data_IF_064678482216
#
_entry.id   IF_064678482216
#
_cell.length_a   1.000
_cell.length_b   1.000
_cell.length_c   1.000
_cell.angle_alpha   90.00
_cell.angle_beta   90.00
_cell.angle_gamma   90.00
#
_symmetry.space_group_name_H-M   'P 1'
#
loop_
_entity.id
_entity.type
_entity.pdbx_description
1 polymer ?
#
# COMPACT_ATOMS: atom_id res chain seq x y z
N UNK A 1 6.29 -7.14 37.88
CA UNK A 1 5.90 -5.95 38.15
C UNK A 1 4.23 -5.85 37.82
N UNK A 2 3.85 -5.04 38.98
CA UNK A 2 2.28 -5.24 38.91
C UNK A 2 1.94 -4.53 37.47
N UNK A 3 0.82 -5.20 37.16
CA UNK A 3 0.80 -4.90 35.36
C UNK A 3 -0.21 -3.54 35.52
N UNK A 4 -0.93 -3.58 36.83
CA UNK A 4 -2.28 -1.93 37.21
C UNK A 4 -1.50 -1.00 37.30
N UNK A 5 -0.48 -1.13 37.57
CA UNK A 5 0.52 0.41 38.06
C UNK A 5 1.44 0.53 36.71
N UNK A 6 1.13 0.64 36.10
CA UNK A 6 1.85 0.85 34.50
C UNK A 6 2.15 2.67 34.91
N UNK A 7 3.85 3.12 34.31
CA UNK A 7 3.61 4.51 34.21
C UNK A 7 3.02 5.78 33.25
N UNK A 8 2.70 6.75 33.42
CA UNK A 8 1.58 7.40 32.51
C UNK A 8 2.59 7.73 31.53
N UNK A 9 3.49 7.38 31.08
CA UNK A 9 4.88 7.40 29.77
C UNK A 9 5.08 6.12 28.98
N UNK A 10 5.29 5.07 29.80
CA UNK A 10 4.76 3.58 29.13
C UNK A 10 4.38 4.13 27.30
N UNK A 11 3.45 4.27 27.23
CA UNK A 11 3.06 4.49 25.83
C UNK A 11 3.57 5.26 24.98
N UNK A 12 5.05 5.91 25.51
CA UNK A 12 6.03 6.62 24.78
C UNK A 12 6.87 5.86 24.41
N UNK A 13 7.30 4.16 25.18
CA UNK A 13 8.52 3.53 25.29
C UNK A 13 8.92 3.10 23.77
N UNK A 14 10.19 3.30 23.12
CA UNK A 14 10.83 2.91 22.13
C UNK A 14 12.14 2.15 22.38
N UNK A 15 12.77 1.66 21.27
CA UNK A 15 13.54 0.90 21.16
C UNK A 15 14.00 0.39 22.50
N UNK A 16 15.32 0.38 23.43
CA UNK A 16 15.87 -0.46 24.16
C UNK A 16 15.16 -0.06 25.36
N UNK A 17 14.55 1.10 26.06
CA UNK A 17 13.33 1.17 26.87
C UNK A 17 11.79 0.47 26.77
N UNK A 18 11.57 -0.19 25.27
CA UNK A 18 10.84 -0.44 25.23
C UNK A 18 10.84 -1.94 25.53
N UNK A 19 12.33 -2.17 24.86
CA UNK A 19 12.66 -4.31 25.37
C UNK A 19 12.88 -4.37 26.77
N UNK A 20 13.59 -3.43 27.45
CA UNK A 20 13.54 -3.67 28.70
C UNK A 20 12.55 -3.54 29.79
N UNK A 21 11.39 -3.03 29.41
CA UNK A 21 9.73 -2.70 29.70
C UNK A 21 9.75 -4.31 29.27
N UNK A 22 9.54 -4.46 28.03
CA UNK A 22 9.11 -5.87 27.57
C UNK A 22 9.64 -6.92 28.59
N UNK A 23 11.03 -7.40 28.55
CA UNK A 23 11.70 -8.19 29.59
C UNK A 23 11.05 -8.22 31.21
N UNK A 24 11.30 -7.06 31.75
CA UNK A 24 10.61 -6.28 33.24
C UNK A 24 9.35 -7.48 33.55
N UNK A 25 8.13 -7.19 32.44
CA UNK A 25 6.96 -7.49 32.23
C UNK A 25 6.65 -9.00 32.03
N UNK A 26 7.39 -9.36 30.78
CA UNK A 26 7.04 -10.82 30.76
C UNK A 26 8.07 -11.61 30.50
N UNK A 27 9.22 -11.22 30.48
CA UNK A 27 10.79 -12.11 30.47
C UNK A 27 11.48 -11.71 29.22
N UNK A 28 12.62 -12.42 29.42
CA UNK A 28 13.24 -12.75 28.53
C UNK A 28 13.01 -13.06 27.10
N UNK A 29 12.31 -14.27 26.88
CA UNK A 29 11.87 -14.57 26.06
C UNK A 29 11.18 -14.22 25.19
N UNK A 30 10.07 -13.63 25.86
CA UNK A 30 8.98 -12.32 25.07
C UNK A 30 9.22 -11.40 24.47
N UNK A 31 10.58 -10.36 25.32
CA UNK A 31 11.65 -10.06 24.18
C UNK A 31 11.98 -10.15 23.64
N UNK A 32 12.85 -11.20 23.33
CA UNK A 32 13.59 -11.55 22.38
C UNK A 32 12.30 -11.87 20.90
N UNK A 33 10.95 -12.46 21.08
CA UNK A 33 9.99 -12.59 20.28
C UNK A 33 10.27 -11.38 19.42
N UNK A 34 9.53 -10.22 20.42
CA UNK A 34 9.38 -8.97 19.40
C UNK A 34 10.79 -8.53 18.89
N UNK A 35 12.01 -8.52 19.25
CA UNK A 35 13.16 -8.16 18.61
C UNK A 35 13.12 -8.91 17.67
N UNK A 36 13.02 -10.03 16.99
CA UNK A 36 12.88 -11.03 16.10
C UNK A 36 11.81 -10.36 14.99
N UNK A 37 11.10 -9.97 15.54
CA UNK A 37 9.86 -9.48 14.75
C UNK A 37 10.18 -7.80 14.28
N UNK A 38 11.27 -7.29 14.73
CA UNK A 38 11.70 -5.80 14.75
C UNK A 38 10.46 -4.92 14.91
N UNK A 39 9.94 -4.99 16.41
CA UNK A 39 8.75 -4.51 16.78
C UNK A 39 9.73 -3.78 17.86
N UNK A 40 9.95 -2.43 17.89
CA UNK A 40 10.40 -1.91 18.58
C UNK A 40 9.64 -0.11 19.09
N UNK A 41 8.47 -0.39 19.45
CA UNK A 41 7.83 0.69 20.15
C UNK A 41 5.95 -0.12 20.85
N UNK A 42 5.58 0.49 21.46
CA UNK A 42 4.81 -0.18 22.18
C UNK A 42 2.93 0.52 20.92
N UNK A 43 3.05 1.21 20.50
CA UNK A 43 2.32 1.60 19.29
C UNK A 43 1.89 0.79 18.50
N UNK A 44 3.19 0.04 17.72
CA UNK A 44 3.29 -0.67 17.02
C UNK A 44 3.38 -2.15 17.62
N UNK A 45 3.77 -2.42 18.70
CA UNK A 45 2.89 -3.57 19.63
C UNK A 45 1.45 -3.89 19.71
N UNK A 46 1.27 -2.65 19.72
CA UNK A 46 -0.96 -2.45 20.41
C UNK A 46 -1.81 -3.06 18.55
N UNK A 47 -0.71 -2.79 17.62
CA UNK A 47 -1.52 -2.74 16.12
C UNK A 47 -1.38 -4.17 15.96
N UNK A 48 -0.36 -4.91 16.19
CA UNK A 48 0.01 -6.27 15.58
C UNK A 48 -1.36 -7.40 16.02
N UNK A 49 -1.61 -7.98 15.07
CA UNK A 49 -2.92 -8.42 15.23
C UNK A 49 -2.83 -9.74 16.06
N UNK A 50 -1.32 -10.88 15.59
CA UNK A 50 -1.01 -11.99 16.12
C UNK A 50 0.84 -11.75 15.86
N UNK A 51 1.17 -11.75 17.05
CA UNK A 51 2.39 -11.64 17.66
C UNK A 51 3.06 -13.17 17.45
N UNK A 52 2.52 -14.11 17.43
CA UNK A 52 3.15 -15.82 17.17
C UNK A 52 3.24 -15.61 16.03
N UNK A 53 2.65 -14.99 15.28
CA UNK A 53 2.25 -15.54 13.24
C UNK A 53 3.76 -15.62 12.66
N UNK A 54 4.78 -15.49 13.46
CA UNK A 54 6.75 -15.05 13.67
C UNK A 54 7.24 -16.75 13.51
N UNK A 55 6.42 -17.29 14.31
CA UNK A 55 6.75 -18.58 14.83
C UNK A 55 6.90 -19.49 13.99
N UNK A 56 5.75 -19.25 12.68
CA UNK A 56 5.52 -19.90 12.19
C UNK A 56 6.92 -20.23 11.09
N UNK A 57 7.36 -19.48 10.85
CA UNK A 57 9.03 -19.11 10.10
C UNK A 57 10.11 -20.17 10.19
N UNK A 58 10.35 -20.76 9.56
CA UNK A 58 11.45 -21.97 9.65
C UNK A 58 12.97 -20.84 9.67
N UNK A 59 13.38 -20.63 10.51
CA UNK A 59 14.77 -19.68 11.06
C UNK A 59 15.64 -20.70 11.57
N UNK A 60 16.62 -20.94 11.82
CA UNK A 60 17.51 -21.31 12.67
C UNK A 60 17.64 -20.19 13.91
N UNK A 61 17.80 -18.82 14.00
CA UNK A 61 17.52 -17.49 15.20
C UNK A 61 15.95 -18.23 16.11
N UNK A 62 15.19 -18.57 15.53
CA UNK A 62 13.67 -18.94 15.63
C UNK A 62 13.34 -20.15 16.68
N UNK A 63 14.40 -21.37 16.10
CA UNK A 63 14.52 -22.71 16.37
C UNK A 63 14.43 -22.60 17.93
N UNK A 64 15.69 -21.95 18.51
CA UNK A 64 15.62 -21.78 20.03
C UNK A 64 14.68 -21.41 20.99
N UNK A 65 13.69 -20.41 20.20
CA UNK A 65 12.88 -19.31 20.74
C UNK A 65 12.18 -20.43 20.98
N UNK A 66 11.47 -21.10 19.29
CA UNK A 66 10.77 -21.82 19.56
C UNK A 66 10.16 -23.17 20.52
N UNK A 67 11.46 -23.59 20.90
CA UNK A 67 11.63 -24.75 21.99
C UNK A 67 11.31 -24.34 23.71
N UNK A 68 11.36 -22.61 23.96
CA UNK A 68 10.63 -22.09 24.80
C UNK A 68 10.01 -21.64 25.11
N UNK A 69 9.33 -21.04 23.85
CA UNK A 69 7.82 -20.84 23.59
C UNK A 69 6.40 -21.31 23.74
N UNK A 70 6.89 -22.86 22.75
CA UNK A 70 6.22 -23.17 22.03
C UNK A 70 6.26 -24.63 22.64
N UNK A 71 5.16 -25.70 22.43
CA UNK A 71 5.46 -26.99 21.79
C UNK A 71 5.69 -27.19 20.97
N UNK A 72 6.27 -28.02 19.98
CA UNK A 72 6.25 -28.47 18.57
C UNK A 72 5.57 -30.38 18.76
N UNK A 73 5.21 -30.29 17.58
CA UNK A 73 4.53 -31.50 17.43
C UNK A 73 5.23 -32.12 15.99
N UNK A 74 6.41 -32.78 15.79
CA UNK A 74 7.01 -33.72 15.44
C UNK A 74 6.47 -34.05 14.00
N UNK A 75 5.54 -34.45 14.63
CA UNK A 75 4.45 -35.43 13.09
C UNK A 75 4.03 -34.43 12.31
N UNK A 76 3.77 -33.50 13.09
CA UNK A 76 2.67 -32.31 12.02
C UNK A 76 3.23 -31.33 11.69
N UNK A 77 4.64 -30.86 12.32
CA UNK A 77 5.24 -29.37 12.23
C UNK A 77 4.15 -28.58 12.99
N UNK A 78 3.50 -28.90 13.74
CA UNK A 78 2.20 -27.99 14.59
C UNK A 78 2.74 -26.92 15.51
N UNK A 79 2.69 -25.83 15.44
CA UNK A 79 3.34 -25.16 17.27
C UNK A 79 2.35 -24.78 17.85
N UNK A 80 2.02 -25.16 19.05
CA UNK A 80 0.95 -24.92 20.06
C UNK A 80 1.89 -23.89 21.23
N UNK A 81 1.56 -22.87 20.77
CA UNK A 81 2.24 -21.67 22.08
C UNK A 81 1.45 -22.32 23.39
N UNK A 82 2.89 -22.43 24.34
CA UNK A 82 2.77 -22.31 25.69
C UNK A 82 1.51 -21.45 26.19
N UNK A 83 0.32 -21.55 27.36
CA UNK A 83 -1.02 -20.79 27.21
C UNK A 83 -0.13 -19.91 28.03
N UNK A 84 0.55 -20.05 28.90
CA UNK A 84 1.12 -18.73 29.79
C UNK A 84 1.42 -17.74 29.20
N UNK A 85 2.69 -18.01 27.98
CA UNK A 85 3.08 -16.78 27.34
C UNK A 85 2.45 -15.97 26.51
N UNK A 86 0.99 -16.92 25.90
CA UNK A 86 0.30 -16.26 25.02
C UNK A 86 -0.79 -15.24 26.12
N UNK A 87 -1.02 -15.80 27.10
CA UNK A 87 -1.56 -15.25 28.19
C UNK A 87 -1.18 -13.83 28.94
N UNK A 88 0.09 -14.04 29.16
CA UNK A 88 1.00 -12.64 29.53
C UNK A 88 1.03 -11.54 28.12
N UNK A 89 1.11 -12.00 26.81
CA UNK A 89 1.51 -11.11 25.74
C UNK A 89 -0.36 -10.92 25.82
N UNK A 90 -1.18 -11.21 26.29
CA UNK A 90 -3.10 -10.45 25.84
C UNK A 90 -3.02 -9.84 26.58
N UNK A 91 -2.73 -9.93 27.96
CA UNK A 91 -3.34 -9.38 29.11
C UNK A 91 -2.46 -8.11 29.21
N UNK A 92 -1.10 -8.00 28.36
CA UNK A 92 -0.30 -6.79 28.72
C UNK A 92 -0.94 -6.02 27.22
N UNK A 93 -1.18 -6.63 26.36
CA UNK A 93 -1.71 -5.83 25.00
C UNK A 93 -3.61 -4.94 25.44
N UNK A 94 -3.81 -5.85 26.51
CA UNK A 94 -5.58 -5.51 26.67
C UNK A 94 -5.45 -4.13 27.58
N UNK A 95 -4.29 -4.09 28.62
CA UNK A 95 -3.74 -2.91 29.51
C UNK A 95 -3.37 -1.61 28.62
N UNK A 96 -2.53 -1.73 27.64
CA UNK A 96 -1.70 -0.90 26.84
C UNK A 96 -2.86 -0.29 26.08
N UNK A 97 -3.84 -1.15 25.83
CA UNK A 97 -5.06 -0.97 24.15
C UNK A 97 -6.09 0.05 25.67
N UNK A 98 -6.24 -0.29 26.49
CA UNK A 98 -6.93 0.52 27.49
C UNK A 98 -6.61 1.91 27.57
N UNK A 99 -5.10 1.61 28.16
CA UNK A 99 -4.41 2.94 28.50
C UNK A 99 -4.25 3.96 26.86
N UNK A 100 -4.16 3.34 26.05
CA UNK A 100 -3.99 4.10 24.39
C UNK A 100 -5.51 4.33 24.31
N UNK A 101 -6.40 4.35 24.53
CA UNK A 101 -7.80 4.53 24.26
C UNK A 101 -8.54 5.79 26.15
N UNK A 102 -7.56 5.60 27.12
CA UNK A 102 -8.50 7.08 28.06
C UNK A 102 -6.92 7.96 27.32
N UNK A 103 -5.89 7.93 27.29
CA UNK A 103 -4.96 8.88 26.31
C UNK A 103 -5.82 9.70 25.46
N UNK A 104 -6.31 8.94 24.51
CA UNK A 104 -6.77 9.75 23.25
C UNK A 104 -8.38 10.35 23.57
N UNK A 105 -8.97 9.44 24.38
CA UNK A 105 -10.05 10.54 25.44
C UNK A 105 -9.67 12.00 25.95
N UNK A 106 -8.58 12.01 26.80
CA UNK A 106 -8.34 12.94 27.56
C UNK A 106 -8.12 13.69 27.05
N UNK A 107 -7.18 14.11 25.58
CA UNK A 107 -5.97 14.81 24.83
C UNK A 107 -7.48 15.77 23.81
N UNK A 108 -9.00 15.18 23.87
CA UNK A 108 -9.84 15.63 23.31
C UNK A 108 -10.78 16.67 23.85
N UNK A 109 -10.94 16.73 25.28
CA UNK A 109 -11.35 17.75 26.24
C UNK A 109 -10.73 18.77 26.56
N UNK A 110 -9.74 18.61 26.82
CA UNK A 110 -8.73 20.24 27.09
C UNK A 110 -8.72 21.07 25.72
N UNK A 111 -9.45 20.59 24.71
CA UNK A 111 -8.89 21.18 23.54
C UNK A 111 -10.66 22.53 23.16
N UNK A 112 -11.63 21.64 23.94
CA UNK A 112 -12.56 22.63 23.47
C UNK A 112 -13.23 23.24 24.63
N UNK A 113 -12.42 23.54 25.97
CA UNK A 113 -13.12 24.75 26.70
C UNK A 113 -12.44 26.18 27.03
N UNK A 114 -11.67 26.45 25.67
CA UNK A 114 -11.35 28.33 25.75
C UNK A 114 -12.31 28.32 24.79
N UNK A 115 -13.84 29.19 24.95
CA UNK A 115 -14.76 29.89 24.92
C UNK A 115 -14.34 31.07 25.44
N UNK A 116 -13.71 31.74 24.50
CA UNK A 116 -13.69 33.23 24.62
C UNK A 116 -14.81 33.95 25.95
N UNK A 117 -14.41 34.28 26.63
CA UNK A 117 -14.96 35.33 27.86
C UNK A 117 -15.13 36.81 26.76
N UNK A 118 -16.72 36.83 26.33
CA UNK A 118 -17.36 38.05 26.21
C UNK A 118 -17.58 39.48 26.77
N UNK A 119 -16.79 40.00 26.51
CA UNK A 119 -16.79 41.38 26.78
C UNK A 119 -17.93 42.34 26.98
N UNK A 120 -18.84 42.20 27.86
CA UNK A 120 -19.98 43.41 27.77
C UNK A 120 -19.64 44.85 28.10
N UNK A 121 -20.02 45.58 27.33
CA UNK A 121 -20.03 47.07 27.28
C UNK A 121 -21.04 46.79 28.40
N UNK A 122 -20.36 47.77 29.56
CA UNK A 122 -21.57 48.64 30.09
C UNK A 122 -20.65 49.95 30.57
N UNK A 123 -21.49 51.20 29.77
CA UNK A 123 -21.01 52.65 29.81
C UNK A 123 -21.11 53.06 31.79
N UNK A 124 -20.39 53.15 32.24
CA UNK A 124 -20.55 54.74 33.27
C UNK A 124 -19.03 55.82 33.38
N UNK A 125 -19.69 56.88 33.45
CA UNK A 125 -19.31 58.11 33.20
C UNK A 125 -18.11 58.58 34.69
N UNK A 126 -17.42 59.07 34.67
CA UNK A 126 -16.90 60.21 35.97
C UNK A 126 -15.74 59.86 36.76
N UNK A 127 -14.39 60.75 36.63
CA UNK A 127 -14.01 61.23 37.34
C UNK A 127 -12.42 60.94 37.90
N UNK A 128 -11.63 61.36 38.20
CA UNK A 128 -10.09 61.08 38.70
C UNK A 128 -10.23 61.25 39.91
N UNK A 129 -9.24 60.34 40.33
CA UNK A 129 -7.49 60.75 41.25
C UNK A 129 -6.29 59.68 41.05
N UNK A 130 -5.30 59.88 40.75
CA UNK A 130 -3.53 59.68 41.33
C UNK A 130 -3.74 58.97 42.48
N UNK A 131 -3.45 58.15 42.20
CA UNK A 131 -1.83 57.83 42.83
C UNK A 131 -0.99 56.96 42.45
N UNK A 132 0.04 57.37 42.36
CA UNK A 132 1.48 56.74 42.08
C UNK A 132 1.59 54.86 42.10
N UNK A 133 1.93 54.02 41.47
CA UNK A 133 3.00 52.97 41.96
C UNK A 133 3.38 52.40 40.52
N UNK A 134 5.14 52.88 40.63
CA UNK A 134 6.06 52.25 39.37
C UNK A 134 5.42 50.57 38.95
N UNK A 135 4.82 50.41 37.80
CA UNK A 135 4.66 48.89 37.50
C UNK A 135 5.90 48.90 35.98
N UNK A 136 6.92 48.24 36.35
CA UNK A 136 7.87 47.28 35.32
C UNK A 136 7.04 47.38 33.85
N UNK A 137 7.59 48.10 32.83
CA UNK A 137 7.95 47.78 31.65
C UNK A 137 8.47 46.77 30.85
N UNK A 138 7.88 45.11 31.18
CA UNK A 138 7.95 44.30 30.60
C UNK A 138 7.82 44.37 28.86
N UNK A 139 8.88 44.54 28.06
CA UNK A 139 8.75 44.13 26.81
C UNK A 139 8.28 42.95 26.59
N UNK A 140 6.89 43.20 25.20
CA UNK A 140 6.49 42.19 24.79
C UNK A 140 7.12 41.61 24.03
N UNK A 141 7.73 40.11 24.40
CA UNK A 141 8.36 39.45 23.28
C UNK A 141 7.61 38.79 22.25
N UNK A 142 7.75 39.12 21.50
CA UNK A 142 6.97 39.47 20.03
C UNK A 142 7.43 37.75 19.53
N UNK A 143 5.85 36.76 20.33
CA UNK A 143 6.64 35.20 19.57
C UNK A 143 7.10 35.22 18.45
N UNK A 144 7.76 34.86 17.70
CA UNK A 144 7.89 34.24 16.11
C UNK A 144 7.14 33.72 15.92
N UNK A 145 5.74 33.78 14.97
CA UNK A 145 5.27 33.04 14.56
C UNK A 145 6.03 32.29 13.74
N UNK A 146 6.64 31.13 13.70
CA UNK A 146 6.79 30.27 12.84
C UNK A 146 5.94 30.18 11.85
N UNK A 147 6.49 30.38 10.69
CA UNK A 147 6.04 30.18 9.64
C UNK A 147 5.12 28.68 9.33
N UNK A 148 3.80 28.72 9.16
CA UNK A 148 3.37 26.90 9.03
C UNK A 148 3.88 26.30 7.46
N UNK A 149 4.89 25.40 7.55
CA UNK A 149 5.26 25.45 6.62
C UNK A 149 3.90 24.43 5.58
N UNK A 150 3.08 24.61 5.22
CA UNK A 150 1.62 24.58 4.32
C UNK A 150 2.26 24.01 3.04
N UNK A 151 1.54 22.55 2.28
CA UNK A 151 1.92 21.74 0.78
C UNK A 151 1.31 22.87 -0.03
N UNK A 152 1.74 23.15 -0.75
CA UNK A 152 1.02 23.80 -2.19
C UNK A 152 -0.50 23.02 -2.61
N UNK A 153 -1.54 23.71 -2.99
CA UNK A 153 -2.86 23.54 -3.14
C UNK A 153 -2.75 22.00 -3.95
N UNK A 154 -2.26 21.87 -5.36
CA UNK A 154 -1.97 21.25 -6.01
C UNK A 154 -1.34 19.95 -5.60
N UNK A 155 -0.77 19.66 -4.45
CA UNK A 155 -0.12 18.51 -3.70
C UNK A 155 -1.20 17.95 -3.05
N UNK A 156 -1.71 19.23 -2.62
CA UNK A 156 -3.24 18.49 -1.07
C UNK A 156 -4.00 17.73 -2.49
N UNK A 157 -4.67 18.48 -3.48
CA UNK A 157 -5.58 17.74 -4.66
C UNK A 157 -4.74 16.49 -4.90
N UNK A 158 -3.64 16.28 -5.08
CA UNK A 158 -3.60 14.78 -5.80
C UNK A 158 -2.97 13.92 -4.60
N UNK A 159 -2.76 14.41 -3.26
CA UNK A 159 -2.40 13.41 -2.12
C UNK A 159 -4.29 12.81 -1.74
N UNK A 160 -5.44 13.71 -2.08
CA UNK A 160 -6.33 13.30 -1.86
C UNK A 160 -6.92 12.25 -2.91
N UNK A 161 -6.37 12.89 -4.04
CA UNK A 161 -7.32 12.14 -4.95
C UNK A 161 -6.46 10.21 -4.82
N UNK A 162 -4.53 10.31 -4.60
CA UNK A 162 -4.60 9.44 -4.72
C UNK A 162 -5.14 8.07 -3.04
N UNK A 163 -5.87 9.20 -2.37
CA UNK A 163 -6.44 8.32 -0.92
C UNK A 163 -7.69 7.66 -1.37
N UNK A 164 -8.07 8.82 -2.54
CA UNK A 164 -9.76 8.40 -2.94
C UNK A 164 -9.59 7.00 -3.44
N UNK A 165 -8.51 7.12 -4.73
CA UNK A 165 -8.53 5.81 -5.54
C UNK A 165 -8.12 4.60 -4.63
N UNK A 166 -6.97 4.58 -4.25
CA UNK A 166 -6.61 3.70 -3.42
C UNK A 166 -7.69 2.71 -2.22
N UNK A 167 -8.68 3.55 -1.76
CA UNK A 167 -10.07 3.54 -1.05
C UNK A 167 -10.67 2.50 -1.95
N UNK A 168 -11.25 3.64 -3.38
CA UNK A 168 -12.00 2.69 -4.47
C UNK A 168 -11.05 1.27 -4.53
N UNK A 169 -10.06 0.97 -4.77
CA UNK A 169 -9.55 -0.47 -5.40
C UNK A 169 -9.98 -1.53 -4.28
N UNK A 170 -9.46 -0.90 -2.65
CA UNK A 170 -9.34 -1.66 -1.54
C UNK A 170 -11.03 -2.08 -0.94
N UNK A 171 -11.99 -1.19 -1.24
CA UNK A 171 -13.78 -1.37 -0.53
C UNK A 171 -14.37 -2.07 -2.04
N UNK A 172 -13.95 -1.36 -3.28
CA UNK A 172 -15.01 -1.65 -4.37
C UNK A 172 -14.24 -2.61 -5.79
N UNK A 173 -14.73 -4.35 -4.96
CA UNK A 173 -14.11 -5.09 -5.83
C UNK A 173 -14.52 -4.25 -7.09
N UNK A 174 -13.17 -4.07 -8.09
CA UNK A 174 -12.80 -3.68 -9.54
C UNK A 174 -13.39 -2.51 -9.96
N UNK A 175 -13.85 -1.44 -9.00
CA UNK A 175 -14.09 0.09 -9.14
C UNK A 175 -13.12 0.61 -9.10
N UNK A 176 -12.52 1.26 -10.18
CA UNK A 176 -11.95 2.58 -9.80
C UNK A 176 -12.09 4.40 -9.94
N UNK A 177 -12.06 4.65 -8.62
CA UNK A 177 -12.75 6.34 -8.72
C UNK A 177 -11.73 7.32 -9.04
N UNK A 178 -11.22 7.38 -10.16
CA UNK A 178 -10.31 8.38 -10.63
C UNK A 178 -11.41 9.83 -10.40
N UNK A 179 -9.91 10.73 -10.24
CA UNK A 179 -9.75 12.03 -9.92
C UNK A 179 -10.79 12.70 -11.67
N UNK A 180 -11.63 13.64 -11.83
CA UNK A 180 -12.26 14.42 -12.39
C UNK A 180 -13.54 13.54 -13.03
N UNK A 181 -13.29 11.97 -13.42
CA UNK A 181 -14.05 10.94 -13.37
C UNK A 181 -15.76 10.61 -12.40
N UNK A 182 -14.94 10.85 -11.28
CA UNK A 182 -16.03 10.26 -10.35
C UNK A 182 -16.22 11.83 -9.26
N UNK A 183 -15.47 12.87 -9.55
CA UNK A 183 -15.39 13.63 -8.37
C UNK A 183 -14.75 14.49 -8.48
N UNK A 184 -14.85 15.92 -8.27
CA UNK A 184 -13.97 16.85 -8.34
C UNK A 184 -13.67 18.01 -7.30
N UNK A 185 -12.59 17.77 -6.56
CA UNK A 185 -11.99 18.82 -5.76
C UNK A 185 -11.57 19.96 -5.84
N UNK A 186 -12.26 20.71 -4.64
CA UNK A 186 -11.92 22.06 -4.54
C UNK A 186 -11.63 22.63 -3.39
N UNK A 187 -10.27 23.09 -3.17
CA UNK A 187 -9.40 23.65 -2.22
C UNK A 187 -9.07 25.09 -2.25
N UNK A 188 -9.03 25.87 -1.48
CA UNK A 188 -8.95 27.34 -1.41
C UNK A 188 -7.86 27.51 0.10
N UNK A 189 -7.14 28.00 -0.01
CA UNK A 189 -6.15 28.64 0.50
C UNK A 189 -6.01 30.34 0.28
N UNK A 190 -6.41 30.51 1.97
CA UNK A 190 -6.13 31.95 2.76
C UNK A 190 -5.38 32.09 3.85
N UNK A 191 -4.48 32.59 3.44
CA UNK A 191 -3.27 32.65 4.51
C UNK A 191 -2.72 30.90 5.07
N UNK A 192 -3.00 30.91 6.27
CA UNK A 192 -2.68 29.91 7.07
C UNK A 192 -4.00 28.39 6.80
N UNK A 193 -5.38 29.34 6.72
CA UNK A 193 -6.66 28.59 6.73
C UNK A 193 -6.28 27.71 5.00
N UNK A 194 -6.73 26.24 5.20
CA UNK A 194 -7.37 26.12 4.16
C UNK A 194 -8.77 25.46 4.32
N UNK A 195 -9.73 25.40 3.29
CA UNK A 195 -10.67 24.79 3.45
C UNK A 195 -11.01 24.23 2.51
N UNK A 196 -12.11 23.23 1.97
CA UNK A 196 -12.05 22.55 0.99
C UNK A 196 -13.40 21.64 0.92
N UNK A 197 -13.39 20.81 -0.21
CA UNK A 197 -15.11 20.61 -0.39
C UNK A 197 -14.65 19.19 -1.60
N UNK A 198 -15.29 18.47 -1.75
CA UNK A 198 -15.35 17.15 -3.03
C UNK A 198 -16.91 17.21 -3.02
N UNK A 199 -17.08 17.59 -4.73
CA UNK A 199 -18.27 17.65 -5.29
C UNK A 199 -18.47 16.00 -6.24
N UNK A 200 -19.34 14.88 -5.25
CA UNK A 200 -19.34 13.98 -5.92
C UNK A 200 -20.35 14.09 -7.34
N UNK A 201 -20.24 13.11 -7.87
CA UNK A 201 -20.77 13.49 -9.36
C UNK A 201 -22.52 13.24 -9.20
N UNK A 202 -22.75 12.55 -8.03
CA UNK A 202 -24.54 12.54 -7.46
C UNK A 202 -24.86 13.78 -7.59
N UNK A 203 -24.09 14.91 -7.13
CA UNK A 203 -23.97 16.18 -6.90
C UNK A 203 -24.01 16.97 -5.50
N UNK A 204 -23.80 15.70 -4.58
CA UNK A 204 -23.27 15.84 -3.13
C UNK A 204 -21.90 17.09 -3.21
N UNK A 205 -22.40 17.81 -2.51
CA UNK A 205 -20.93 18.24 -1.96
C UNK A 205 -20.48 18.66 -0.30
N UNK A 206 -19.75 17.60 -0.18
CA UNK A 206 -19.12 17.03 1.05
C UNK A 206 -17.88 18.01 1.16
N UNK A 207 -17.74 18.19 2.51
CA UNK A 207 -16.82 19.46 3.19
C UNK A 207 -15.44 18.61 3.99
N UNK A 208 -14.24 18.91 3.25
CA UNK A 208 -13.30 18.20 3.94
C UNK A 208 -12.91 19.00 5.21
N UNK A 209 -12.87 18.57 6.20
CA UNK A 209 -12.50 19.28 7.54
C UNK A 209 -10.28 19.16 7.68
N UNK A 210 -10.00 20.22 7.49
CA UNK A 210 -8.22 20.32 7.03
C UNK A 210 -8.17 19.85 8.68
N UNK A 211 -7.17 18.91 9.15
CA UNK A 211 -6.83 18.78 10.29
C UNK A 211 -4.92 19.69 10.81
N UNK A 212 -5.06 20.63 10.78
CA UNK A 212 -3.36 21.46 11.53
C UNK A 212 -2.07 20.45 11.79
N UNK A 213 -2.73 19.70 13.21
CA UNK A 213 -1.64 19.01 13.39
C UNK A 213 -1.49 17.74 12.80
N UNK A 214 -1.77 17.53 11.82
CA UNK A 214 -1.59 15.98 10.90
C UNK A 214 -1.12 17.19 9.34
N UNK A 215 -1.76 18.03 9.40
CA UNK A 215 -1.36 18.92 8.08
C UNK A 215 -2.50 18.38 6.86
N UNK A 216 -3.04 17.91 7.38
CA UNK A 216 -3.91 16.92 6.16
C UNK A 216 -5.64 16.76 6.23
N UNK A 217 -6.14 16.70 5.23
CA UNK A 217 -7.58 16.45 4.59
C UNK A 217 -8.50 15.07 5.78
N UNK A 218 -9.51 15.22 6.11
CA UNK A 218 -10.09 14.47 6.84
C UNK A 218 -11.31 13.91 5.84
N UNK A 219 -10.60 12.58 5.16
CA UNK A 219 -12.00 11.84 3.93
C UNK A 219 -12.87 10.95 4.39
N UNK A 220 -13.13 10.82 5.59
CA UNK A 220 -13.90 9.99 6.37
C UNK A 220 -15.57 10.33 5.89
N UNK A 221 -15.90 11.55 5.62
CA UNK A 221 -17.05 11.74 5.49
C UNK A 221 -17.38 11.32 3.59
N UNK A 222 -16.64 11.75 3.07
CA UNK A 222 -16.90 11.35 1.52
C UNK A 222 -16.54 9.31 1.28
N UNK A 223 -15.94 8.82 2.09
CA UNK A 223 -15.91 7.86 2.25
C UNK A 223 -17.29 6.82 2.20
N UNK A 224 -17.96 7.28 3.68
CA UNK A 224 -19.26 7.47 4.29
C UNK A 224 -19.85 7.50 3.18
N UNK A 225 -19.93 8.58 2.71
CA UNK A 225 -20.84 8.58 1.22
C UNK A 225 -20.54 7.83 0.73
N UNK A 226 -19.50 7.29 -0.20
CA UNK A 226 -19.18 6.18 -1.43
C UNK A 226 -20.13 4.87 -0.87
N UNK A 227 -19.56 4.72 0.61
CA UNK A 227 -20.43 3.60 1.41
C UNK A 227 -21.75 3.34 1.74
N UNK A 228 -22.26 4.50 2.36
CA UNK A 228 -23.63 4.07 2.81
C UNK A 228 -24.37 5.20 2.09
N UNK A 229 -24.39 6.16 1.53
CA UNK A 229 -25.25 6.78 0.54
C UNK A 229 -25.65 6.58 -0.08
N UNK A 230 -26.91 7.12 -1.05
CA UNK A 230 -27.91 6.52 -1.83
C UNK A 230 -27.28 7.74 -3.06
N UNK A 231 -25.66 7.21 -3.11
CA UNK A 231 -25.06 7.82 -4.33
C UNK A 231 -24.62 7.40 -5.85
N UNK A 232 -25.76 7.81 -6.54
CA UNK A 232 -26.48 7.58 -7.52
C UNK A 232 -25.27 6.83 -8.52
N UNK A 233 -24.15 7.56 -8.43
CA UNK A 233 -23.00 7.58 -9.61
C UNK A 233 -22.52 5.87 -8.76
N UNK A 234 -22.22 5.63 -7.43
CA UNK A 234 -21.83 4.71 -7.11
C UNK A 234 -22.92 3.43 -7.97
N UNK A 235 -23.90 3.40 -7.47
CA UNK A 235 -25.22 2.83 -7.99
C UNK A 235 -25.22 2.42 -9.24
N UNK A 236 -24.67 3.36 -10.30
CA UNK A 236 -24.92 3.49 -11.49
C UNK A 236 -23.55 2.64 -12.35
N UNK A 237 -22.57 2.60 -11.21
CA UNK A 237 -20.78 1.79 -11.25
C UNK A 237 -21.18 0.39 -11.24
N UNK A 238 -22.41 0.09 -10.07
CA UNK A 238 -22.39 -0.81 -9.89
C UNK A 238 -22.98 -1.79 -10.53
N UNK A 239 -24.10 -1.19 -11.45
CA UNK A 239 -25.20 -1.96 -12.21
C UNK A 239 -24.67 -1.93 -13.70
N UNK A 240 -23.60 -1.29 -14.54
CA UNK A 240 -22.64 -1.36 -15.38
C UNK A 240 -21.70 -2.35 -15.21
N UNK A 241 -20.78 -2.89 -13.69
CA UNK A 241 -20.23 -3.95 -13.63
C UNK A 241 -21.51 -5.23 -13.77
N UNK A 242 -22.64 -5.25 -13.10
CA UNK A 242 -23.35 -6.40 -13.45
C UNK A 242 -23.36 -6.82 -14.91
N UNK A 243 -24.15 -5.49 -15.80
CA UNK A 243 -24.18 -5.96 -16.83
C UNK A 243 -23.01 -6.47 -17.96
N UNK A 244 -21.60 -6.09 -17.34
CA UNK A 244 -20.44 -6.40 -18.12
C UNK A 244 -20.30 -7.92 -17.80
N UNK A 245 -20.71 -8.62 -16.41
CA UNK A 245 -20.33 -9.54 -16.06
C UNK A 245 -21.27 -10.68 -16.64
N UNK A 246 -22.67 -10.41 -16.81
CA UNK A 246 -23.89 -11.14 -17.51
C UNK A 246 -23.11 -11.08 -19.53
N UNK A 247 -22.75 -10.30 -19.74
CA UNK A 247 -22.09 -10.18 -21.03
C UNK A 247 -20.89 -11.40 -20.84
N UNK A 248 -19.90 -11.47 -20.51
CA UNK A 248 -18.92 -12.40 -19.97
C UNK A 248 -19.87 -13.99 -20.37
N UNK A 249 -20.75 -13.95 -19.49
CA UNK A 249 -21.15 -15.45 -19.11
C UNK A 249 -21.83 -15.82 -20.48
N UNK A 250 -22.46 -15.07 -21.42
CA UNK A 250 -23.22 -15.55 -22.73
C UNK A 250 -22.42 -15.91 -23.54
N UNK A 251 -21.41 -14.86 -23.82
CA UNK A 251 -20.40 -15.24 -24.99
C UNK A 251 -19.48 -16.74 -25.18
N UNK A 252 -19.54 -17.04 -23.44
CA UNK A 252 -19.17 -18.68 -23.44
C UNK A 252 -20.33 -19.94 -23.58
N UNK A 253 -21.43 -19.40 -23.54
CA UNK A 253 -22.31 -20.34 -23.98
C UNK A 253 -23.10 -20.29 -25.61
N UNK A 254 -22.42 -19.38 -26.17
CA UNK A 254 -22.83 -19.89 -27.57
C UNK A 254 -21.94 -20.33 -28.70
N UNK A 255 -21.17 -21.52 -28.13
CA UNK A 255 -20.07 -22.31 -28.65
C UNK A 255 -20.25 -24.06 -28.40
N UNK A 256 -21.68 -24.16 -27.74
CA UNK A 256 -21.95 -25.57 -27.28
C UNK A 256 -23.52 -25.83 -28.93
N UNK A 257 -22.85 -26.61 -30.06
CA UNK A 257 -23.34 -26.91 -31.11
C UNK A 257 -25.00 -27.77 -30.33
N UNK A 258 -26.06 -27.51 -30.75
CA UNK A 258 -27.36 -28.22 -30.29
C UNK A 258 -27.15 -29.27 -30.91
N UNK A 259 -27.07 -30.91 -30.17
CA UNK A 259 -27.74 -31.97 -30.88
C UNK A 259 -29.38 -32.08 -31.07
N UNK A 260 -29.70 -32.59 -32.12
CA UNK A 260 -31.10 -32.72 -32.56
C UNK A 260 -30.94 -34.43 -31.77
N UNK A 261 -32.35 -34.05 -31.44
CA UNK A 261 -32.90 -35.71 -31.57
C UNK A 261 -34.29 -35.42 -31.42
N UNK A 262 -35.13 -35.51 -32.86
CA UNK A 262 -36.41 -36.40 -32.94
C UNK A 262 -37.94 -35.73 -32.28
N UNK A 263 -38.99 -35.35 -33.01
CA UNK A 263 -39.87 -35.92 -32.64
C UNK A 263 -40.91 -35.74 -31.73
N UNK A 264 -42.47 -35.12 -32.03
CA UNK A 264 -43.56 -35.69 -32.26
C UNK A 264 -44.33 -34.67 -32.74
N UNK A 265 -45.28 -34.70 -33.56
CA UNK A 265 -46.02 -33.57 -34.90
C UNK A 265 -47.63 -33.52 -33.80
N UNK A 266 -48.28 -32.44 -34.02
CA UNK A 266 -49.75 -32.76 -34.68
C UNK A 266 -50.02 -31.03 -34.64
N UNK A 267 -50.45 -31.07 -36.26
CA UNK A 267 -51.66 -30.17 -36.89
C UNK A 267 -51.72 -28.90 -36.62
N UNK A 268 -51.57 -27.96 -37.94
CA UNK A 268 -52.44 -27.48 -39.08
C UNK A 268 -53.30 -26.28 -38.24
N UNK A 269 -53.14 -25.14 -38.72
CA UNK A 269 -53.70 -24.95 -39.91
C UNK A 269 -53.16 -23.21 -40.31
N UNK A 270 -53.38 -22.91 -41.70
CA UNK A 270 -53.38 -21.40 -42.15
C UNK A 270 -52.15 -21.08 -42.85
N UNK A 271 -51.73 -21.06 -43.92
CA UNK A 271 -51.03 -20.50 -45.24
C UNK A 271 -51.51 -18.87 -45.22
N UNK A 272 -50.92 -17.81 -45.42
CA UNK A 272 -50.90 -16.97 -46.53
C UNK A 272 -49.67 -16.38 -46.49
N UNK A 273 -48.96 -16.64 -47.25
CA UNK A 273 -47.99 -16.16 -48.94
C UNK A 273 -47.34 -14.20 -49.31
N UNK A 274 -46.78 -14.52 -49.77
CA UNK A 274 -46.32 -13.33 -50.93
C UNK A 274 -45.45 -12.37 -50.35
N UNK A 275 -44.38 -11.58 -50.45
CA UNK A 275 -43.54 -11.86 -51.42
C UNK A 275 -42.72 -10.73 -52.06
N UNK A 276 -41.54 -10.72 -52.09
CA UNK A 276 -40.30 -10.13 -52.76
C UNK A 276 -38.99 -9.44 -53.01
N UNK A 277 -38.25 -10.82 -53.45
CA UNK A 277 -37.11 -10.23 -54.00
C UNK A 277 -36.09 -9.33 -54.01
N UNK A 278 -34.66 -9.74 -53.86
CA UNK A 278 -33.61 -10.22 -55.39
C UNK A 278 -32.67 -9.96 -54.07
N UNK A 279 -31.55 -10.68 -54.99
CA UNK A 279 -30.98 -11.29 -55.74
C UNK A 279 -29.49 -11.86 -55.20
N UNK A 280 -29.49 -13.18 -56.84
CA UNK A 280 -28.39 -14.46 -56.91
C UNK A 280 -27.41 -13.22 -57.34
N UNK A 281 -25.97 -13.42 -56.89
CA UNK A 281 -24.64 -13.99 -57.72
C UNK A 281 -23.69 -13.78 -57.24
N UNK A 282 -22.77 -15.27 -57.14
CA UNK A 282 -21.75 -15.69 -57.33
C UNK A 282 -19.94 -14.83 -57.58
N UNK A 283 -19.07 -14.40 -56.77
CA UNK A 283 -18.08 -15.22 -56.98
C UNK A 283 -16.90 -14.65 -56.13
N UNK A 284 -16.45 -15.36 -55.36
CA UNK A 284 -14.84 -15.14 -55.12
C UNK A 284 -13.82 -14.00 -55.65
N UNK A 285 -13.07 -13.50 -55.08
CA UNK A 285 -12.04 -13.84 -55.21
C UNK A 285 -10.97 -13.36 -54.03
N UNK A 286 -9.99 -14.31 -54.03
CA UNK A 286 -8.87 -13.93 -52.91
C UNK A 286 -8.73 -12.89 -52.93
N UNK A 287 -8.63 -12.28 -51.61
CA UNK A 287 -7.93 -10.58 -50.54
C UNK A 287 -7.60 -11.42 -49.43
N UNK A 288 -5.98 -10.94 -49.86
CA UNK A 288 -5.02 -10.84 -48.51
C UNK A 288 -5.56 -9.76 -47.65
N UNK A 289 -5.74 -9.84 -46.49
CA UNK A 289 -5.58 -9.34 -44.94
C UNK A 289 -4.69 -9.17 -44.43
N UNK A 290 -3.80 -7.84 -44.64
CA UNK A 290 -2.82 -7.29 -43.73
C UNK A 290 -3.80 -6.74 -43.04
N UNK A 291 -4.27 -6.79 -41.66
CA UNK A 291 -4.35 -5.61 -40.84
C UNK A 291 -3.76 -6.31 -39.25
N UNK A 292 -3.43 -5.00 -38.84
CA UNK A 292 -3.55 -4.80 -37.09
C UNK A 292 -4.48 -4.68 -36.39
N UNK A 293 -4.65 -5.93 -35.32
CA UNK A 293 -5.53 -5.92 -34.06
C UNK A 293 -3.80 -5.56 -33.36
N UNK A 294 -3.38 -4.49 -32.81
CA UNK A 294 -2.64 -3.83 -31.33
C UNK A 294 -3.50 -4.39 -30.30
N UNK A 295 -3.66 -5.96 -29.70
CA UNK A 295 -4.11 -6.05 -28.67
C UNK A 295 -3.23 -5.36 -27.75
N UNK A 296 -3.69 -3.95 -26.87
CA UNK A 296 -3.22 -3.38 -25.78
C UNK A 296 -3.04 -4.46 -24.53
N UNK A 297 -1.87 -4.31 -25.00
CA UNK A 297 -1.31 -5.59 -23.52
C UNK A 297 -1.53 -4.43 -22.14
N UNK A 298 -1.94 -5.43 -20.95
CA UNK A 298 -1.81 -4.48 -19.68
C UNK A 298 -0.93 -3.70 -19.71
N UNK A 299 -0.72 -3.05 -18.59
CA UNK A 299 0.08 -1.67 -18.30
C UNK A 299 0.75 -2.60 -17.34
N UNK A 300 2.14 -2.57 -17.34
CA UNK A 300 3.06 -3.78 -16.67
C UNK A 300 3.63 -3.33 -15.00
N UNK A 301 3.12 -2.58 -14.24
CA UNK A 301 3.45 -2.04 -13.14
C UNK A 301 3.22 -2.97 -12.08
N UNK A 302 2.28 -3.95 -11.97
CA UNK A 302 1.53 -5.32 -11.10
C UNK A 302 2.75 -6.33 -11.07
N UNK A 303 3.44 -6.47 -12.22
CA UNK A 303 4.15 -7.76 -12.49
C UNK A 303 5.23 -7.87 -11.36
N UNK A 304 6.23 -7.29 -11.44
CA UNK A 304 6.85 -7.14 -10.23
C UNK A 304 6.70 -7.25 -8.48
N UNK A 305 5.49 -6.60 -8.47
CA UNK A 305 5.05 -6.67 -6.86
C UNK A 305 4.41 -8.46 -6.72
N UNK A 306 3.87 -8.46 -7.97
CA UNK A 306 3.12 -9.84 -8.08
C UNK A 306 4.27 -11.15 -7.87
N UNK A 307 5.27 -10.81 -8.76
CA UNK A 307 6.66 -11.89 -8.35
C UNK A 307 6.52 -12.01 -6.72
N UNK A 308 7.24 -10.59 -5.89
CA UNK A 308 7.81 -10.72 -4.87
C UNK A 308 6.58 -11.07 -3.54
N UNK A 309 4.97 -10.52 -4.18
CA UNK A 309 4.04 -11.02 -3.26
C UNK A 309 4.14 -12.30 -3.28
N UNK A 310 3.54 -13.02 -4.28
CA UNK A 310 3.53 -14.22 -4.55
C UNK A 310 4.47 -15.43 -4.22
N UNK A 311 5.67 -14.74 -3.91
CA UNK A 311 6.60 -15.50 -3.05
C UNK A 311 6.71 -15.47 -1.50
N UNK A 312 5.59 -14.28 -1.06
CA UNK A 312 5.46 -13.69 0.44
C UNK A 312 7.26 -13.27 0.84
N UNK A 313 8.00 -12.67 -0.21
CA UNK A 313 9.15 -11.80 0.34
C UNK A 313 9.16 -10.38 0.73
N UNK A 314 8.91 -10.83 2.42
CA UNK A 314 8.60 -9.46 3.04
C UNK A 314 9.52 -8.40 3.52
N UNK A 315 10.88 -8.70 3.22
CA UNK A 315 11.88 -8.24 3.32
C UNK A 315 12.71 -8.53 2.57
N UNK A 316 14.12 -7.66 2.05
CA UNK A 316 15.08 -7.97 1.39
C UNK A 316 16.54 -9.23 2.21
N UNK A 317 16.46 -9.24 3.69
CA UNK A 317 17.33 -10.29 4.30
C UNK A 317 16.65 -11.85 3.80
N UNK A 318 15.16 -12.29 3.56
CA UNK A 318 15.04 -13.00 3.29
C UNK A 318 14.67 -13.61 1.43
N UNK A 319 15.16 -12.23 0.38
CA UNK A 319 15.40 -11.98 -0.44
C UNK A 319 17.12 -12.80 -0.84
N UNK A 320 17.70 -12.04 0.51
CA UNK A 320 19.18 -12.69 0.15
C UNK A 320 19.73 -13.88 0.15
N UNK A 321 18.75 -14.60 0.75
CA UNK A 321 18.99 -15.93 1.43
C UNK A 321 18.56 -16.96 0.69
N UNK A 322 17.58 -16.62 -0.45
CA UNK A 322 17.06 -17.54 -1.28
C UNK A 322 18.55 -17.82 -2.45
N UNK A 323 18.15 -19.54 -2.63
CA UNK A 323 19.48 -19.08 -3.40
C UNK A 323 18.93 -19.42 -5.12
N UNK A 324 17.91 -19.72 -5.23
CA UNK A 324 17.57 -19.69 -6.31
C UNK A 324 15.93 -18.87 -6.74
N UNK A 325 16.04 -17.42 -7.09
CA UNK A 325 14.31 -16.39 -6.83
C UNK A 325 13.50 -17.28 -8.25
N UNK A 326 13.79 -17.95 -8.82
CA UNK A 326 13.49 -18.35 -9.91
C UNK A 326 13.01 -19.69 -9.91
N UNK A 327 13.19 -20.33 -9.00
CA UNK A 327 12.95 -21.52 -8.93
C UNK A 327 11.36 -21.51 -8.29
N UNK A 328 10.68 -20.61 -8.43
CA UNK A 328 8.79 -20.26 -7.70
C UNK A 328 8.32 -20.50 -9.01
N UNK A 329 9.02 -20.33 -10.34
CA UNK A 329 7.92 -20.77 -11.82
C UNK A 329 8.51 -22.18 -11.75
N UNK A 330 9.29 -23.14 -11.67
CA UNK A 330 8.98 -24.67 -11.93
C UNK A 330 7.54 -25.19 -10.91
N UNK A 331 7.16 -24.02 -9.96
CA UNK A 331 6.26 -24.39 -9.26
C UNK A 331 5.21 -24.71 -10.28
N UNK A 332 3.61 -25.83 -10.04
CA UNK A 332 2.88 -26.22 -10.91
C UNK A 332 1.43 -25.36 -10.29
N UNK A 333 1.35 -24.30 -9.94
CA UNK A 333 0.52 -23.68 -9.49
C UNK A 333 -0.15 -22.40 -9.96
N UNK A 334 -1.63 -22.48 -10.12
CA UNK A 334 -2.87 -21.95 -10.96
C UNK A 334 -2.66 -20.21 -10.88
N UNK A 335 -2.18 -19.49 -9.41
CA UNK A 335 -2.18 -18.67 -8.97
C UNK A 335 -1.43 -18.01 -10.13
N UNK A 336 0.08 -18.69 -10.42
CA UNK A 336 1.21 -18.13 -11.40
C UNK A 336 0.93 -18.55 -12.64
N UNK A 337 0.05 -18.76 -13.39
CA UNK A 337 0.18 -19.39 -14.59
C UNK A 337 0.51 -18.18 -15.49
N UNK A 338 -0.38 -17.01 -14.76
CA UNK A 338 -1.03 -15.59 -15.65
C UNK A 338 0.98 -15.15 -15.72
N UNK A 339 1.47 -15.51 -14.55
CA UNK A 339 2.85 -14.80 -14.24
C UNK A 339 4.05 -15.27 -15.37
N UNK A 340 4.09 -16.84 -15.19
CA UNK A 340 4.98 -17.79 -16.17
C UNK A 340 4.50 -17.36 -17.22
N UNK A 341 3.34 -17.29 -18.32
CA UNK A 341 3.31 -16.71 -19.41
C UNK A 341 4.00 -15.44 -19.70
N UNK A 342 3.81 -14.41 -18.95
CA UNK A 342 4.39 -13.12 -18.90
C UNK A 342 5.84 -12.92 -18.83
N UNK A 343 6.75 -13.82 -17.87
CA UNK A 343 7.96 -14.08 -17.49
C UNK A 343 8.80 -15.24 -17.93
N UNK A 344 8.14 -16.25 -18.47
CA UNK A 344 8.99 -16.77 -18.67
C UNK A 344 8.65 -17.17 -20.59
N UNK A 345 9.53 -17.97 -21.13
CA UNK A 345 9.14 -19.05 -22.59
C UNK A 345 8.91 -20.41 -22.21
N UNK A 346 7.15 -20.42 -22.43
CA UNK A 346 7.11 -21.90 -22.00
C UNK A 346 6.98 -22.80 -23.46
N UNK A 347 7.72 -23.59 -23.53
CA UNK A 347 7.88 -24.54 -24.53
C UNK A 347 6.92 -25.77 -24.08
N UNK A 348 6.40 -26.37 -25.12
CA UNK A 348 5.95 -27.63 -24.96
C UNK A 348 5.93 -28.31 -23.82
N UNK A 349 7.42 -28.71 -23.22
CA UNK A 349 7.65 -29.43 -22.03
C UNK A 349 7.49 -28.69 -20.87
N UNK A 350 7.14 -28.91 -20.06
CA UNK A 350 6.49 -28.29 -18.62
C UNK A 350 8.02 -27.93 -17.96
N UNK A 351 8.82 -27.34 -18.38
CA UNK A 351 10.25 -26.68 -18.30
C UNK A 351 9.87 -25.01 -18.62
N UNK A 352 9.56 -24.55 -17.73
CA UNK A 352 9.43 -22.77 -17.65
C UNK A 352 11.13 -22.14 -17.94
N UNK A 353 11.13 -21.60 -18.63
CA UNK A 353 12.64 -20.73 -19.03
C UNK A 353 12.50 -19.50 -18.91
N UNK A 354 12.78 -18.87 -18.00
CA UNK A 354 12.79 -17.58 -17.42
C UNK A 354 13.41 -16.63 -18.42
N UNK A 355 13.08 -15.73 -19.49
CA UNK A 355 13.05 -14.88 -20.48
C UNK A 355 14.74 -14.10 -19.42
N UNK A 356 15.85 -14.62 -20.17
CA UNK A 356 17.14 -14.11 -20.07
C UNK A 356 17.14 -12.82 -19.76
N UNK A 357 16.44 -11.47 -20.03
CA UNK A 357 16.62 -10.16 -19.35
C UNK A 357 15.61 -9.65 -18.29
N UNK A 358 14.93 -10.80 -17.73
CA UNK A 358 13.85 -10.77 -16.40
C UNK A 358 14.74 -11.20 -15.49
N UNK A 359 15.77 -12.67 -15.94
CA UNK A 359 16.79 -13.18 -15.37
C UNK A 359 18.03 -12.46 -15.24
N UNK A 360 18.45 -12.11 -16.01
CA UNK A 360 19.51 -11.10 -15.73
C UNK A 360 19.29 -10.01 -14.77
N UNK A 361 18.31 -9.35 -14.98
CA UNK A 361 18.20 -8.07 -14.14
C UNK A 361 17.42 -8.37 -12.33
N UNK A 362 16.90 -9.32 -12.09
CA UNK A 362 16.57 -9.65 -10.96
C UNK A 362 18.48 -10.25 -10.34
N UNK A 363 18.64 -10.87 -11.25
CA UNK A 363 20.28 -11.80 -10.68
C UNK A 363 20.96 -10.57 -10.06
N UNK A 364 20.83 -9.41 -11.50
CA UNK A 364 22.05 -8.17 -11.06
C UNK A 364 21.61 -6.95 -9.88
N UNK A 365 20.05 -7.06 -9.36
CA UNK A 365 19.46 -6.36 -8.20
C UNK A 365 19.80 -7.36 -6.88
N UNK A 366 19.73 -8.76 -7.19
CA UNK A 366 20.17 -9.33 -5.56
C UNK A 366 21.55 -8.95 -5.58
N UNK A 367 22.61 -9.02 -6.35
CA UNK A 367 23.86 -9.18 -6.56
C UNK A 367 24.30 -7.63 -5.91
N UNK A 368 23.97 -6.52 -6.39
CA UNK A 368 23.95 -5.66 -5.84
C UNK A 368 23.43 -4.90 -4.20
N UNK A 369 22.27 -5.77 -3.97
CA UNK A 369 22.17 -5.77 -2.79
C UNK A 369 23.09 -6.84 -1.99
N UNK A 370 23.30 -7.87 -2.57
CA UNK A 370 24.66 -8.61 -1.35
C UNK A 370 25.76 -7.65 -1.27
N UNK A 371 26.44 -7.06 -2.18
CA UNK A 371 27.46 -6.08 -2.27
C UNK A 371 27.46 -5.21 -1.26
N UNK A 372 25.79 -4.77 -1.12
CA UNK A 372 25.84 -3.12 -0.29
C UNK A 372 25.68 -3.89 1.36
N UNK A 373 25.16 -5.56 1.55
CA UNK A 373 24.77 -5.96 2.68
C UNK A 373 26.33 -6.84 2.82
N UNK A 374 26.92 -6.76 2.57
CA UNK A 374 28.14 -7.27 2.38
C UNK A 374 28.65 -6.89 3.74
N UNK A 375 29.24 -7.77 5.03
CA UNK A 375 29.56 -7.11 6.06
C UNK A 375 31.13 -6.57 5.73
N UNK A 376 31.16 -5.33 5.86
CA UNK A 376 32.78 -4.63 5.71
C UNK A 376 33.88 -5.70 7.00
N UNK A 377 34.07 -6.99 6.29
CA UNK A 377 35.10 -7.36 7.34
C UNK A 377 36.64 -6.67 7.24
N UNK A 378 37.00 -6.06 6.64
CA UNK A 378 38.17 -5.36 6.74
C UNK A 378 38.39 -4.51 7.80
N UNK A 379 39.64 -4.97 9.08
CA UNK A 379 39.92 -4.59 10.37
C UNK A 379 40.16 -2.97 10.69
N UNK A 380 40.42 -2.08 9.62
CA UNK A 380 41.52 -0.87 9.51
C UNK A 380 40.76 0.55 8.96
N UNK A 381 39.71 0.73 9.17
CA UNK A 381 38.99 2.14 9.31
C UNK A 381 37.90 2.30 10.30
N UNK A 382 38.75 1.91 11.46
CA UNK A 382 37.18 3.13 12.62
C UNK A 382 36.40 4.22 12.19
N UNK A 383 36.01 4.35 11.04
CA UNK A 383 35.75 5.75 11.24
C UNK A 383 33.95 5.76 10.55
N UNK A 384 32.41 6.27 11.15
CA UNK A 384 31.51 6.64 10.38
C UNK A 384 30.29 6.15 9.89
N UNK A 385 29.32 6.22 10.94
CA UNK A 385 28.06 6.21 10.73
C UNK A 385 27.13 5.57 9.98
N UNK A 386 25.86 5.27 10.52
CA UNK A 386 24.58 4.69 10.34
C UNK A 386 24.67 5.04 8.50
N UNK A 387 24.70 4.49 7.85
CA UNK A 387 25.10 4.80 6.20
C UNK A 387 23.23 4.48 6.00
N UNK A 388 22.29 5.43 5.92
CA UNK A 388 21.03 5.27 5.67
C UNK A 388 20.81 4.38 4.45
N UNK A 389 19.99 3.72 3.93
CA UNK A 389 19.20 3.41 3.17
C UNK A 389 19.17 4.70 1.70
N UNK A 390 19.18 6.26 2.16
CA UNK A 390 19.37 7.36 1.30
C UNK A 390 20.19 7.33 0.01
N UNK A 391 21.78 6.63 0.66
CA UNK A 391 22.29 6.52 -0.07
C UNK A 391 22.28 5.44 -1.67
N UNK A 392 21.32 4.54 -1.22
CA UNK A 392 21.23 3.38 -2.29
C UNK A 392 19.72 4.33 -2.91
N UNK A 393 18.72 4.72 -2.69
CA UNK A 393 18.28 5.38 -3.16
C UNK A 393 18.36 6.95 -3.94
N UNK A 394 19.64 7.19 -3.91
CA UNK A 394 19.81 8.55 -4.10
C UNK A 394 21.24 8.74 -5.45
N UNK A 395 21.41 7.90 -6.28
CA UNK A 395 22.67 8.21 -6.98
C UNK A 395 23.04 9.61 -7.61
N UNK A 396 23.52 10.37 -6.67
CA UNK A 396 24.21 11.52 -7.18
C UNK A 396 25.35 11.32 -8.01
N UNK A 397 25.15 11.42 -9.31
CA UNK A 397 26.26 11.33 -10.08
C UNK A 397 26.57 13.17 -10.32
N UNK A 398 28.18 13.08 -9.72
CA UNK A 398 28.61 14.65 -10.08
C UNK A 398 28.63 15.37 -11.47
N UNK A 399 27.79 15.20 -12.28
CA UNK A 399 27.46 15.99 -13.59
C UNK A 399 26.14 16.20 -13.66
N UNK A 400 26.22 17.65 -13.41
CA UNK A 400 25.15 19.06 -13.05
C UNK A 400 24.46 18.67 -14.27
N UNK A 401 23.03 18.01 -14.44
CA UNK A 401 21.90 18.42 -15.08
C UNK A 401 20.80 17.05 -15.36
N UNK A 402 21.02 16.45 -14.98
CA UNK A 402 20.12 15.08 -14.64
C UNK A 402 19.47 14.51 -13.29
N UNK A 403 18.44 14.87 -12.93
CA UNK A 403 17.68 14.64 -11.93
C UNK A 403 18.32 13.50 -11.28
N UNK A 404 18.54 13.21 -10.27
CA UNK A 404 19.43 11.97 -9.42
C UNK A 404 17.86 10.91 -9.51
N UNK A 405 18.01 9.97 -9.98
CA UNK A 405 17.08 9.32 -10.18
C UNK A 405 17.51 8.18 -9.50
N UNK A 406 16.48 7.86 -8.39
CA UNK A 406 17.21 6.10 -7.54
C UNK A 406 17.47 4.93 -7.87
N UNK A 407 18.55 4.47 -7.54
CA UNK A 407 18.75 3.08 -8.41
C UNK A 407 17.53 2.19 -8.74
N UNK A 408 16.39 2.43 -8.05
CA UNK A 408 15.16 1.56 -7.90
C UNK A 408 14.54 2.29 -9.01
N UNK A 409 14.47 3.25 -9.25
CA UNK A 409 13.76 3.72 -10.33
C UNK A 409 14.85 3.39 -11.83
N UNK A 410 16.27 3.54 -11.63
CA UNK A 410 16.98 3.03 -12.70
C UNK A 410 16.92 1.65 -13.20
N UNK A 411 16.86 0.78 -12.00
CA UNK A 411 16.71 -0.83 -12.33
C UNK A 411 15.25 -1.25 -12.62
N UNK A 412 13.69 -0.57 -12.20
CA UNK A 412 12.85 -0.79 -12.71
C UNK A 412 12.79 -0.21 -13.94
N UNK A 413 13.14 0.87 -14.19
CA UNK A 413 13.16 1.69 -16.19
C UNK A 413 13.69 0.16 -16.77
N UNK A 414 14.91 0.08 -16.42
CA UNK A 414 15.03 -0.79 -17.46
C UNK A 414 14.77 -2.40 -17.57
N UNK A 415 14.40 -3.03 -16.09
CA UNK A 415 13.51 -3.81 -16.22
C UNK A 415 12.30 -3.82 -17.49
N UNK A 416 11.44 -2.68 -17.36
CA UNK A 416 10.54 -2.29 -17.88
C UNK A 416 11.20 -2.29 -19.70
N UNK A 417 11.96 -2.09 -19.77
CA UNK A 417 12.67 -1.79 -21.12
C UNK A 417 12.75 -3.16 -21.74
N UNK A 418 13.24 -3.68 -21.20
CA UNK A 418 13.70 -5.50 -21.53
C UNK A 418 12.35 -6.37 -21.52
N UNK A 419 10.87 -5.83 -20.73
CA UNK A 419 9.91 -6.82 -20.58
C UNK A 419 9.23 -6.00 -22.22
N UNK A 420 9.17 -4.94 -22.52
CA UNK A 420 8.31 -4.73 -23.59
C UNK A 420 9.02 -5.01 -25.00
N UNK A 421 11.06 -5.11 -24.74
CA UNK A 421 11.45 -5.05 -25.85
C UNK A 421 11.05 -6.68 -26.78
N UNK A 422 10.90 -6.43 -27.91
CA UNK A 422 11.19 -7.88 -28.81
C UNK A 422 11.83 -9.00 -27.89
N UNK A 423 11.88 -9.74 -28.05
CA UNK A 423 12.54 -10.88 -27.69
C UNK A 423 14.22 -10.99 -28.32
N UNK A 424 14.50 -10.34 -28.52
CA UNK A 424 16.33 -10.43 -29.03
C UNK A 424 17.00 -9.46 -29.12
N UNK A 425 16.42 -8.19 -28.68
CA UNK A 425 17.31 -6.36 -28.27
C UNK A 425 17.04 -6.60 -27.02
N UNK A 426 17.66 -7.15 -26.33
CA UNK A 426 17.87 -6.47 -24.93
C UNK A 426 19.01 -5.23 -24.86
N UNK A 427 18.35 -3.75 -24.66
CA UNK A 427 19.41 -2.80 -24.19
C UNK A 427 19.50 -2.83 -22.68
N UNK A 428 20.45 -2.47 -21.74
CA UNK A 428 20.84 -2.37 -20.55
C UNK A 428 20.78 -0.38 -20.70
N UNK A 429 20.19 0.16 -19.75
CA UNK A 429 20.68 1.99 -19.41
C UNK A 429 22.17 1.99 -19.11
N UNK A 430 23.30 2.54 -19.82
CA UNK A 430 24.33 2.53 -19.79
C UNK A 430 24.99 2.81 -17.98
N UNK A 431 23.83 3.51 -17.58
CA UNK A 431 24.20 3.88 -16.09
C UNK A 431 24.49 2.52 -14.94
N UNK A 432 23.28 1.53 -15.60
CA UNK A 432 23.56 -0.11 -14.68
C UNK A 432 24.92 -0.40 -15.15
N UNK A 433 25.69 -0.47 -16.54
CA UNK A 433 26.79 -0.40 -16.55
C UNK A 433 28.28 0.19 -16.16
N UNK A 434 28.25 1.26 -15.68
CA UNK A 434 29.00 1.50 -15.01
C UNK A 434 28.95 1.70 -13.10
N UNK A 435 27.92 1.41 -12.57
CA UNK A 435 27.98 0.78 -11.52
C UNK A 435 28.49 -0.40 -11.18
N UNK A 436 28.88 -1.01 -12.12
CA UNK A 436 29.55 -2.35 -12.00
C UNK A 436 31.16 -2.22 -12.10
N UNK A 437 31.25 -1.23 -12.44
CA UNK A 437 32.84 -0.61 -12.53
C UNK A 437 33.42 0.28 -11.30
N UNK A 438 32.24 1.19 -10.52
CA UNK A 438 32.44 1.93 -9.32
C UNK A 438 32.39 1.53 -7.81
N UNK A 439 32.02 0.15 -8.15
CA UNK A 439 31.68 -0.44 -7.04
C UNK A 439 32.70 -1.73 -6.74
#
# INVERSE_FOLDING_TARGET
MNLNTLPGEVLFYSNDQFYQFIENCLGVDQMNLLKVQSIKNIRTLIKIPDIFSALTIKCKELADLKSRLCFVDEDNNSIIIKVGVKMDFDNLIAILKEKDYKYLKGTKKSKSSSSSTTNSLVSNTFVLNTTNSNIIDSPLISIPTTAINLMSVNDYIQVIANSIEKYSINTFQNIILKHDDACMIHLNQSGTCIDGYIKCHCKSAIKLPFRLNTKSFQLSHYFKHLKHSLCSMMKKKRQELKKNSNLSHNINQNNILPSLDDEINFDEDSMDNLNENSQITTNKPISTYSDSSKEKRPTSSLLDSDILEIQRIKNVRILLQIPDVFSFFQKNNKDILKLKEQACFIDDDPSCVVRPGIRSNIEQFIELLKNHYKPITEPNHAQGENSCMCGFLNINNGNTEHQSKSFVHIFVSNLMKNINGPSNNYQFDPIVNKLRISL
#
